data_IF_335075272427
#
_entry.id   IF_335075272427
#
_cell.length_a   1.000
_cell.length_b   1.000
_cell.length_c   1.000
_cell.angle_alpha   90.00
_cell.angle_beta   90.00
_cell.angle_gamma   90.00
#
_symmetry.space_group_name_H-M   'P 1'
#
loop_
_entity.id
_entity.type
_entity.pdbx_description
1 polymer ?
#
# COMPACT_ATOMS: atom_id res chain seq x y z
N UNK A 1 15.63 -1.98 -11.06
CA UNK A 1 15.25 -2.60 -13.04
C UNK A 1 15.22 -0.53 -13.33
N UNK A 2 15.93 -0.44 -14.31
CA UNK A 2 16.36 0.93 -14.29
C UNK A 2 14.77 1.70 -15.09
N UNK A 3 14.84 2.62 -14.56
CA UNK A 3 13.10 3.21 -14.84
C UNK A 3 13.30 3.58 -16.61
N UNK A 4 14.20 3.67 -16.95
CA UNK A 4 14.63 4.19 -18.53
C UNK A 4 14.34 3.13 -19.30
N UNK A 5 14.82 1.27 -18.85
CA UNK A 5 14.74 0.67 -19.77
C UNK A 5 13.35 -0.17 -18.92
N UNK A 6 12.53 -0.08 -17.92
CA UNK A 6 11.18 0.15 -18.09
C UNK A 6 10.17 1.05 -19.03
N UNK A 7 10.83 2.03 -19.26
CA UNK A 7 9.94 3.32 -20.47
C UNK A 7 10.03 2.83 -21.44
N UNK A 8 12.00 2.15 -22.08
CA UNK A 8 11.63 1.85 -23.19
C UNK A 8 10.85 0.45 -23.27
N UNK A 9 10.95 -0.52 -22.51
CA UNK A 9 10.53 -2.01 -22.54
C UNK A 9 8.38 -1.26 -22.81
N UNK A 10 8.21 -0.57 -22.26
CA UNK A 10 6.84 -0.21 -22.28
C UNK A 10 6.38 0.35 -23.41
N UNK A 11 7.74 0.95 -24.62
CA UNK A 11 7.59 1.48 -25.56
C UNK A 11 7.62 0.65 -27.18
N UNK A 12 8.06 -0.22 -26.65
CA UNK A 12 8.65 -1.77 -27.46
C UNK A 12 7.49 -2.69 -27.21
N UNK A 13 6.87 -3.04 -26.26
CA UNK A 13 6.20 -4.20 -26.35
C UNK A 13 4.52 -4.09 -26.73
N UNK A 14 4.43 -2.39 -26.95
CA UNK A 14 3.32 -1.93 -27.48
C UNK A 14 1.92 -2.24 -26.60
N UNK A 15 1.40 -1.34 -26.69
CA UNK A 15 -0.30 -1.06 -25.77
C UNK A 15 0.01 -1.08 -24.52
N UNK A 16 -0.67 -0.10 -23.52
CA UNK A 16 -0.59 -0.02 -22.32
C UNK A 16 -2.10 -0.51 -22.03
N UNK A 17 -2.52 -1.55 -22.66
CA UNK A 17 -3.84 -2.18 -22.30
C UNK A 17 -3.78 -3.38 -22.41
N UNK A 18 -4.31 -4.49 -21.65
CA UNK A 18 -4.55 -6.20 -21.93
C UNK A 18 -6.18 -6.06 -21.69
N UNK A 19 -6.72 -6.44 -23.18
CA UNK A 19 -8.29 -7.12 -22.86
C UNK A 19 -8.65 -7.88 -22.23
N UNK A 20 -10.13 -8.04 -21.96
CA UNK A 20 -10.89 -9.30 -21.50
C UNK A 20 -10.08 -10.46 -20.44
N UNK A 21 -9.51 -9.40 -19.37
CA UNK A 21 -8.41 -10.27 -18.91
C UNK A 21 -9.15 -11.53 -17.93
N UNK A 22 -10.49 -11.19 -17.64
CA UNK A 22 -11.48 -11.63 -16.82
C UNK A 22 -12.54 -11.59 -17.17
N UNK A 23 -13.81 -12.45 -17.36
CA UNK A 23 -15.34 -12.27 -18.07
C UNK A 23 -15.19 -12.14 -18.96
N UNK A 24 -14.71 -12.80 -19.99
CA UNK A 24 -15.06 -12.96 -21.37
C UNK A 24 -16.07 -13.01 -21.69
N UNK A 25 -16.38 -11.89 -22.71
CA UNK A 25 -18.00 -12.76 -23.40
C UNK A 25 -18.91 -12.15 -22.59
N UNK A 26 -19.08 -11.48 -21.35
CA UNK A 26 -20.10 -10.55 -20.51
C UNK A 26 -20.59 -9.73 -21.01
N UNK A 27 -21.89 -9.03 -20.79
CA UNK A 27 -22.31 -8.75 -21.39
C UNK A 27 -22.36 -6.42 -21.34
N UNK A 28 -21.73 -6.63 -20.08
CA UNK A 28 -21.01 -5.57 -19.51
C UNK A 28 -19.72 -5.61 -19.47
N UNK A 29 -18.96 -4.08 -19.59
CA UNK A 29 -17.92 -3.95 -19.51
C UNK A 29 -17.11 -3.14 -18.39
N UNK A 30 -15.92 -3.59 -17.38
CA UNK A 30 -15.18 -3.00 -17.01
C UNK A 30 -13.93 -2.40 -17.01
N UNK A 31 -13.45 -0.91 -16.90
CA UNK A 31 -12.04 -0.67 -17.19
C UNK A 31 -11.30 -0.13 -15.67
N UNK A 32 -10.32 -1.22 -15.45
CA UNK A 32 -9.48 -1.53 -15.03
C UNK A 32 -8.22 -0.36 -14.88
N UNK A 33 -8.41 0.80 -14.29
CA UNK A 33 -6.85 1.44 -14.59
C UNK A 33 -5.66 1.08 -13.45
N UNK A 34 -4.88 0.12 -13.37
CA UNK A 34 -4.10 -0.65 -12.46
C UNK A 34 -2.47 -0.78 -13.30
N UNK A 35 -1.68 -1.50 -13.60
CA UNK A 35 -0.68 -2.21 -13.94
C UNK A 35 -1.01 -3.30 -15.02
N UNK A 36 -0.98 -3.56 -16.29
CA UNK A 36 -0.95 -4.05 -17.43
C UNK A 36 -0.02 -4.68 -17.14
N UNK A 37 0.88 -5.20 -16.77
CA UNK A 37 2.28 -5.95 -16.17
C UNK A 37 1.70 -7.32 -15.78
N UNK A 38 1.25 -6.84 -14.73
CA UNK A 38 0.49 -8.84 -14.31
C UNK A 38 -0.46 -9.13 -14.97
N UNK A 39 -1.37 -8.71 -15.95
CA UNK A 39 -1.87 -9.56 -16.83
C UNK A 39 -0.98 -10.23 -18.26
N UNK A 40 -0.15 -9.83 -18.60
CA UNK A 40 0.78 -9.97 -19.50
C UNK A 40 1.76 -11.41 -19.66
N UNK A 41 1.97 -11.84 -17.84
CA UNK A 41 2.86 -13.22 -17.59
C UNK A 41 1.50 -13.58 -16.46
N UNK A 42 1.51 -14.78 -17.21
CA UNK A 42 0.63 -15.75 -16.71
C UNK A 42 1.03 -16.40 -15.59
N UNK A 43 2.71 -16.67 -15.79
CA UNK A 43 3.88 -16.97 -14.67
C UNK A 43 4.33 -16.45 -14.12
N UNK A 44 4.48 -14.81 -14.23
CA UNK A 44 4.75 -14.54 -13.15
C UNK A 44 4.53 -14.01 -11.73
N UNK A 45 5.91 -14.78 -10.72
CA UNK A 45 5.76 -14.84 -9.62
C UNK A 45 4.97 -13.77 -8.72
N UNK A 46 3.69 -13.97 -8.17
CA UNK A 46 3.41 -12.73 -7.60
C UNK A 46 4.21 -12.22 -6.28
N UNK A 47 5.58 -11.85 -6.75
CA UNK A 47 6.52 -11.42 -6.23
C UNK A 47 5.90 -9.75 -5.15
N UNK A 48 5.45 -9.20 -5.14
CA UNK A 48 4.88 -8.05 -4.64
C UNK A 48 3.21 -7.74 -4.93
N UNK A 49 2.74 -8.10 -3.67
CA UNK A 49 0.96 -7.88 -3.25
C UNK A 49 0.37 -7.43 -4.54
N UNK A 50 0.39 -6.10 -4.38
CA UNK A 50 -0.24 -5.47 -5.75
C UNK A 50 -0.57 -6.42 -6.94
N UNK A 51 0.55 -7.28 -7.24
CA UNK A 51 0.51 -8.14 -9.01
C UNK A 51 -1.46 -8.94 -8.29
N UNK A 52 -1.04 -9.51 -7.22
CA UNK A 52 -2.19 -10.58 -6.62
C UNK A 52 -3.37 -9.66 -6.56
N UNK A 53 -3.10 -8.56 -5.87
CA UNK A 53 -4.26 -7.78 -5.71
C UNK A 53 -4.94 -7.38 -7.00
N UNK A 54 -4.49 -6.89 -7.79
CA UNK A 54 -5.31 -6.59 -9.10
C UNK A 54 -5.88 -7.51 -9.96
N UNK A 55 -5.22 -8.72 -9.82
CA UNK A 55 -5.36 -10.03 -10.13
C UNK A 55 -7.25 -10.65 -9.61
N UNK A 56 -7.17 -10.11 -8.23
CA UNK A 56 -8.20 -10.32 -7.32
C UNK A 56 -9.11 -9.91 -7.68
N UNK A 57 -8.99 -8.15 -7.78
CA UNK A 57 -10.22 -7.29 -8.51
C UNK A 57 -10.63 -7.16 -9.81
N UNK A 58 -9.72 -7.61 -10.36
CA UNK A 58 -10.29 -8.29 -11.94
C UNK A 58 -11.10 -9.19 -11.77
N UNK A 59 -10.71 -10.22 -10.94
CA UNK A 59 -11.57 -11.63 -11.14
C UNK A 59 -13.20 -11.28 -10.19
N UNK A 60 -12.72 -10.32 -9.35
CA UNK A 60 -14.15 -9.81 -8.06
C UNK A 60 -15.01 -8.75 -9.77
N UNK A 61 -14.38 -7.99 -10.35
CA UNK A 61 -15.55 -7.40 -11.45
C UNK A 61 -15.74 -8.55 -12.35
N UNK A 62 -15.24 -9.55 -12.88
CA UNK A 62 -15.50 -10.32 -13.90
C UNK A 62 -16.96 -11.10 -13.06
N UNK A 63 -16.62 -11.08 -11.72
CA UNK A 63 -18.09 -11.86 -10.72
C UNK A 63 -19.19 -11.27 -10.67
N UNK A 64 -18.74 -10.00 -11.21
CA UNK A 64 -19.90 -9.03 -11.10
C UNK A 64 -21.02 -8.58 -12.26
N UNK A 65 -20.48 -9.70 -13.55
CA UNK A 65 -20.85 -9.48 -14.82
C UNK A 65 -20.08 -9.15 -15.29
N UNK A 66 -19.12 -8.48 -15.69
CA UNK A 66 -18.36 -7.35 -16.54
C UNK A 66 -16.71 -8.40 -17.30
N UNK A 67 -17.22 -7.84 -18.24
CA UNK A 67 -15.42 -8.52 -18.97
C UNK A 67 -14.55 -7.15 -18.44
N UNK A 68 -13.52 -7.59 -18.71
CA UNK A 68 -12.72 -6.58 -17.43
C UNK A 68 -11.46 -6.41 -18.91
N UNK A 69 -11.06 -4.76 -18.84
CA UNK A 69 -10.38 -4.32 -19.62
C UNK A 69 -9.32 -3.63 -18.78
N UNK A 70 -7.70 -3.97 -18.87
CA UNK A 70 -6.89 -3.30 -17.77
C UNK A 70 -5.76 -2.67 -18.70
N UNK A 71 -5.84 -1.18 -18.48
CA UNK A 71 -4.53 -0.46 -18.65
C UNK A 71 -3.84 0.01 -17.76
N UNK A 72 -2.54 0.54 -17.83
CA UNK A 72 -1.86 1.16 -16.87
C UNK A 72 -2.35 2.59 -16.10
N UNK A 73 -1.97 2.68 -15.46
CA UNK A 73 -2.74 3.78 -14.58
C UNK A 73 -2.22 5.28 -14.86
N UNK A 74 -1.08 5.31 -15.60
CA UNK A 74 -0.67 6.28 -16.10
C UNK A 74 -1.08 6.91 -17.48
N UNK A 75 -1.72 5.93 -18.28
CA UNK A 75 -2.62 5.87 -19.65
C UNK A 75 -3.10 7.13 -19.71
N UNK A 76 -2.98 7.56 -21.11
CA UNK A 76 -3.47 9.05 -21.80
C UNK A 76 -4.07 8.58 -22.76
N UNK A 77 -4.55 7.39 -23.56
CA UNK A 77 -4.64 7.47 -25.18
C UNK A 77 -5.99 6.63 -24.61
N UNK A 78 -7.06 7.47 -25.29
CA UNK A 78 -8.11 7.28 -25.54
C UNK A 78 -8.40 6.09 -26.97
N UNK A 79 -8.00 6.82 -27.57
CA UNK A 79 -7.98 5.44 -28.92
C UNK A 79 -7.67 4.30 -28.80
N UNK A 80 -6.79 3.51 -27.47
CA UNK A 80 -6.63 2.41 -27.27
C UNK A 80 -8.15 1.61 -26.75
N UNK A 81 -8.92 2.39 -26.26
CA UNK A 81 -10.41 2.20 -25.78
C UNK A 81 -11.10 1.39 -26.94
N UNK A 82 -11.52 0.00 -26.95
CA UNK A 82 -12.63 0.08 -28.04
C UNK A 82 -14.21 -0.37 -26.81
N UNK A 83 -14.71 -0.34 -26.10
CA UNK A 83 -15.43 -0.46 -25.36
C UNK A 83 -16.25 0.65 -24.65
N UNK A 84 -17.60 1.11 -24.64
CA UNK A 84 -18.36 1.64 -23.55
C UNK A 84 -18.37 1.26 -22.09
N UNK A 85 -17.46 1.79 -21.45
CA UNK A 85 -17.58 0.91 -19.90
C UNK A 85 -18.94 1.33 -18.88
N UNK A 86 -19.47 0.58 -18.80
CA UNK A 86 -20.37 0.12 -17.52
C UNK A 86 -20.23 0.70 -15.92
N UNK A 87 -18.29 0.00 -15.85
CA UNK A 87 -17.93 0.51 -14.50
C UNK A 87 -16.43 0.94 -14.92
N UNK A 88 -15.74 1.69 -14.21
CA UNK A 88 -14.56 2.12 -13.89
C UNK A 88 -14.00 2.21 -12.43
N UNK A 89 -12.66 1.36 -12.32
CA UNK A 89 -11.73 1.45 -11.33
C UNK A 89 -10.93 2.55 -11.60
N UNK A 90 -10.45 3.25 -10.95
CA UNK A 90 -9.46 4.49 -11.37
C UNK A 90 -8.60 4.47 -9.92
N UNK A 91 -7.14 4.15 -10.46
CA UNK A 91 -6.05 4.22 -9.40
C UNK A 91 -5.44 6.11 -8.89
N UNK A 92 -5.88 6.59 -10.13
CA UNK A 92 -4.95 7.92 -10.16
C UNK A 92 -6.15 8.97 -10.79
N UNK A 93 -7.40 8.77 -10.26
CA UNK A 93 -8.34 10.18 -10.51
C UNK A 93 -7.72 11.68 -11.32
N UNK A 94 -8.32 11.87 -13.00
CA UNK A 94 -7.62 13.12 -13.70
C UNK A 94 -9.55 14.02 -13.60
N UNK A 95 -9.11 15.49 -13.61
CA UNK A 95 -10.08 16.28 -14.18
C UNK A 95 -10.74 15.71 -15.61
N UNK A 96 -9.78 15.51 -16.31
CA UNK A 96 -10.59 15.25 -17.65
C UNK A 96 -9.69 13.56 -18.11
N UNK A 97 -10.32 12.71 -17.54
CA UNK A 97 -9.96 11.00 -17.59
C UNK A 97 -10.33 11.22 -18.86
N UNK A 98 -9.14 10.44 -19.67
CA UNK A 98 -9.35 10.12 -20.85
C UNK A 98 -10.29 8.98 -21.69
N UNK A 99 -10.94 8.39 -20.41
CA UNK A 99 -11.91 7.44 -20.84
C UNK A 99 -13.39 7.85 -20.72
N UNK A 100 -13.33 9.48 -20.41
CA UNK A 100 -14.79 9.81 -19.93
C UNK A 100 -15.33 9.40 -21.59
N UNK A 101 -15.27 10.14 -22.67
CA UNK A 101 -15.68 9.34 -23.79
C UNK A 101 -16.33 8.50 -24.30
N UNK A 102 -15.91 7.00 -23.25
CA UNK A 102 -16.50 5.85 -22.99
C UNK A 102 -17.10 5.17 -22.00
N UNK A 103 -17.57 6.30 -21.57
CA UNK A 103 -18.81 5.92 -20.41
C UNK A 103 -19.98 5.84 -20.64
N UNK A 104 -20.82 4.68 -20.46
CA UNK A 104 -22.32 4.77 -20.81
C UNK A 104 -23.01 5.21 -19.57
N UNK A 105 -24.24 5.90 -20.21
CA UNK A 105 -24.80 6.46 -19.35
C UNK A 105 -25.27 5.51 -17.73
N UNK A 106 -24.98 6.59 -16.78
CA UNK A 106 -24.67 5.63 -15.56
C UNK A 106 -23.91 4.66 -15.16
N UNK A 107 -22.97 4.56 -15.70
CA UNK A 107 -21.62 4.34 -15.56
C UNK A 107 -21.08 4.34 -14.14
N UNK A 108 -20.79 3.34 -13.26
CA UNK A 108 -20.15 3.27 -11.94
C UNK A 108 -18.56 3.81 -12.04
N UNK A 109 -18.07 5.16 -11.38
CA UNK A 109 -17.18 5.49 -10.97
C UNK A 109 -16.41 4.75 -9.60
N UNK A 110 -15.15 3.91 -9.44
CA UNK A 110 -14.57 3.38 -8.14
C UNK A 110 -12.88 4.45 -8.05
N UNK A 111 -13.45 4.97 -7.08
CA UNK A 111 -11.51 5.58 -7.12
C UNK A 111 -11.08 4.41 -6.01
N UNK A 112 -9.47 4.02 -6.80
CA UNK A 112 -9.11 2.98 -5.27
C UNK A 112 -7.68 3.66 -5.15
N UNK A 113 -7.54 3.82 -4.31
CA UNK A 113 -6.50 4.68 -3.53
C UNK A 113 -5.70 3.46 -2.46
N UNK A 114 -4.40 3.46 -2.85
CA UNK A 114 -3.69 2.74 -1.79
C UNK A 114 -2.34 3.67 -1.04
N UNK A 115 -2.63 5.00 -0.70
CA UNK A 115 -1.60 5.68 0.00
C UNK A 115 -3.15 6.52 0.78
N UNK A 116 -1.71 7.20 1.67
CA UNK A 116 -2.13 8.59 1.99
C UNK A 116 -2.58 9.69 1.01
N UNK A 117 -3.61 10.86 1.31
CA UNK A 117 -3.45 12.45 0.70
C UNK A 117 -2.35 12.48 0.01
N UNK A 118 -1.74 12.52 -1.33
CA UNK A 118 -0.96 12.91 -1.80
C UNK A 118 -0.58 14.42 -1.24
N UNK A 119 -0.66 15.65 -0.82
CA UNK A 119 -0.22 16.53 -0.20
C UNK A 119 -0.12 16.15 1.28
N UNK A 120 -0.77 15.49 1.83
CA UNK A 120 -0.21 15.31 3.21
C UNK A 120 1.15 14.30 2.85
N UNK A 121 0.80 13.69 2.37
CA UNK A 121 2.53 12.67 1.89
C UNK A 121 3.35 13.55 1.60
N UNK A 122 2.84 14.37 0.79
CA UNK A 122 4.71 15.32 0.33
C UNK A 122 5.11 16.44 0.92
N UNK A 123 3.92 16.60 1.80
CA UNK A 123 3.94 17.46 3.15
C UNK A 123 4.78 17.26 4.14
N UNK A 124 4.54 15.78 4.84
CA UNK A 124 5.37 14.41 5.49
C UNK A 124 6.43 14.13 5.04
N UNK A 125 7.23 14.04 3.65
CA UNK A 125 7.86 14.02 3.51
C UNK A 125 9.44 14.95 3.38
N UNK A 126 8.77 16.43 3.26
CA UNK A 126 9.47 17.61 3.17
C UNK A 126 9.76 17.72 4.55
N UNK A 127 8.64 17.60 5.53
CA UNK A 127 8.87 18.34 6.99
C UNK A 127 10.68 17.09 7.41
N UNK A 128 10.41 15.75 7.01
CA UNK A 128 11.03 14.77 7.50
C UNK A 128 12.84 15.33 6.98
N UNK A 129 12.33 15.66 5.88
CA UNK A 129 14.04 15.97 4.94
C UNK A 129 14.35 17.49 5.75
N UNK A 130 13.69 18.17 5.71
CA UNK A 130 14.14 19.11 6.53
C UNK A 130 14.48 19.06 8.08
N UNK A 131 13.92 18.05 8.61
CA UNK A 131 14.55 17.92 9.72
C UNK A 131 15.71 16.61 10.31
N UNK A 132 15.28 16.43 9.07
CA UNK A 132 17.21 15.71 9.05
C UNK A 132 18.37 16.89 8.45
N UNK A 133 17.90 17.73 7.62
CA UNK A 133 18.94 18.39 7.29
C UNK A 133 19.22 19.36 9.03
N UNK A 134 18.33 19.54 9.63
CA UNK A 134 18.34 20.16 11.46
C UNK A 134 19.30 19.22 11.76
N UNK A 135 19.25 18.79 11.93
CA UNK A 135 20.22 16.84 12.64
C UNK A 135 21.12 16.98 11.87
N UNK A 136 21.72 17.32 10.72
CA UNK A 136 22.77 15.93 10.47
C UNK A 136 23.43 17.39 9.01
N UNK A 137 22.89 18.27 8.68
CA UNK A 137 23.38 19.44 8.53
C UNK A 137 23.64 19.12 6.77
N UNK A 138 22.86 17.90 6.46
CA UNK A 138 22.92 17.64 4.90
C UNK A 138 21.65 17.73 4.33
N UNK A 139 21.19 18.17 2.87
CA UNK A 139 19.93 18.10 2.48
C UNK A 139 20.05 17.52 1.20
N UNK A 140 18.72 16.64 1.51
CA UNK A 140 18.57 15.15 0.42
C UNK A 140 17.20 15.60 -0.38
N UNK A 141 17.16 14.74 -1.29
CA UNK A 141 16.20 14.91 -2.31
C UNK A 141 14.84 13.99 -1.82
N UNK A 142 13.51 14.83 -2.09
CA UNK A 142 12.41 14.20 -1.96
C UNK A 142 11.69 12.38 -3.15
N UNK A 143 11.79 11.55 -2.27
CA UNK A 143 11.54 10.38 -3.31
C UNK A 143 10.53 9.94 -3.37
N UNK A 144 9.27 10.01 -2.70
CA UNK A 144 8.24 9.82 -2.80
C UNK A 144 7.21 10.93 -3.15
N UNK A 145 7.40 11.80 -4.45
CA UNK A 145 6.80 12.96 -4.65
C UNK A 145 5.49 12.72 -5.41
N UNK A 146 4.35 12.59 -4.75
CA UNK A 146 2.98 12.61 -5.67
C UNK A 146 2.56 13.38 -6.19
N UNK A 147 2.11 13.56 -7.54
CA UNK A 147 1.04 14.82 -8.04
C UNK A 147 -0.09 15.08 -7.35
N UNK A 148 -0.15 16.38 -7.42
CA UNK A 148 -1.42 16.82 -6.82
C UNK A 148 -2.64 15.98 -7.46
N UNK A 149 -3.86 16.36 -6.38
CA UNK A 149 -5.02 15.18 -6.76
C UNK A 149 -5.78 16.19 -7.04
N UNK A 150 -7.03 16.05 -8.25
CA UNK A 150 -8.55 16.86 -8.24
C UNK A 150 -9.10 16.67 -7.70
N UNK A 151 -9.27 16.87 -6.10
CA UNK A 151 -9.93 16.29 -5.23
C UNK A 151 -11.92 16.68 -5.44
N UNK A 152 -12.20 17.49 -6.16
CA UNK A 152 -13.41 17.87 -6.43
C UNK A 152 -13.70 17.12 -7.07
N UNK A 153 -13.00 16.19 -8.36
CA UNK A 153 -13.81 15.02 -9.04
C UNK A 153 -14.37 14.04 -8.00
N UNK A 154 -13.97 13.68 -6.96
CA UNK A 154 -14.34 12.66 -6.04
C UNK A 154 -15.53 12.86 -5.91
N UNK A 155 -16.33 14.17 -5.65
CA UNK A 155 -18.02 14.02 -6.01
C UNK A 155 -18.22 12.94 -7.14
N UNK A 156 -17.74 13.06 -8.63
CA UNK A 156 -18.40 12.27 -9.22
C UNK A 156 -18.28 10.71 -9.10
N UNK A 157 -17.27 10.02 -7.83
CA UNK A 157 -17.04 8.81 -8.09
C UNK A 157 -18.52 8.23 -6.84
N UNK A 158 -18.74 7.04 -7.72
CA UNK A 158 -19.88 6.32 -6.43
C UNK A 158 -19.22 5.66 -5.50
N UNK A 159 -17.72 5.06 -4.97
CA UNK A 159 -17.28 4.65 -4.17
C UNK A 159 -15.83 4.61 -3.83
N UNK A 160 -14.88 5.07 -2.94
CA UNK A 160 -13.94 5.71 -2.32
C UNK A 160 -13.75 3.87 -2.05
N UNK A 161 -12.47 3.60 -2.48
CA UNK A 161 -12.16 2.28 -1.90
C UNK A 161 -10.34 2.67 -1.47
N UNK A 162 -9.83 1.96 -0.29
CA UNK A 162 -8.71 2.37 -0.20
C UNK A 162 -8.30 1.35 1.02
N UNK A 163 -6.81 1.70 1.13
CA UNK A 163 -5.69 1.10 2.23
C UNK A 163 -5.66 1.88 3.22
N UNK A 164 -5.72 1.33 4.69
CA UNK A 164 -4.76 1.92 5.80
C UNK A 164 -5.90 2.21 6.90
N UNK A 165 -5.75 2.86 7.26
CA UNK A 165 -6.34 3.20 8.84
C UNK A 165 -7.47 3.89 8.70
N UNK A 166 -8.12 4.16 10.21
CA UNK A 166 -9.25 5.48 10.59
C UNK A 166 -7.71 6.85 9.91
N UNK A 167 -6.43 6.43 10.49
CA UNK A 167 -5.41 8.02 10.04
C UNK A 167 -4.99 7.98 8.87
N UNK A 168 -5.29 7.36 7.79
CA UNK A 168 -4.94 7.13 6.31
C UNK A 168 -6.09 7.70 6.05
N UNK A 169 -7.64 7.55 6.38
CA UNK A 169 -8.66 8.21 5.77
C UNK A 169 -8.54 9.86 6.28
N UNK A 170 -8.43 9.69 7.49
CA UNK A 170 -8.14 11.40 8.01
C UNK A 170 -7.69 12.08 7.29
N UNK A 171 -6.53 11.84 6.56
CA UNK A 171 -5.52 12.56 5.86
C UNK A 171 -6.53 13.12 4.53
N UNK A 172 -7.84 12.64 4.62
CA UNK A 172 -8.73 12.93 3.01
C UNK A 172 -9.78 13.89 3.73
N UNK A 173 -9.45 13.98 5.05
CA UNK A 173 -10.76 14.90 5.71
C UNK A 173 -11.48 16.09 4.82
N UNK A 174 -10.72 16.95 4.47
CA UNK A 174 -10.57 18.11 3.87
C UNK A 174 -11.64 17.90 2.58
N UNK A 175 -11.95 16.97 2.23
CA UNK A 175 -12.43 16.25 1.06
C UNK A 175 -13.79 16.03 1.05
N UNK A 176 -15.04 15.80 -0.13
CA UNK A 176 -15.83 15.45 0.15
C UNK A 176 -15.99 14.07 -0.57
N UNK A 177 -15.77 13.02 0.23
CA UNK A 177 -15.63 11.35 -0.17
C UNK A 177 -17.34 10.73 -0.75
N UNK A 178 -17.16 10.08 -1.28
CA UNK A 178 -17.78 9.12 -1.67
C UNK A 178 -17.98 8.14 -0.57
N UNK A 179 -19.57 7.14 -0.67
CA UNK A 179 -18.94 5.70 0.21
C UNK A 179 -17.78 4.97 0.45
N UNK A 180 -17.12 5.08 1.49
CA UNK A 180 -15.97 4.72 2.05
C UNK A 180 -15.87 3.20 2.39
N UNK A 181 -14.88 2.45 1.77
CA UNK A 181 -14.48 1.09 1.69
C UNK A 181 -13.31 1.05 2.01
N UNK A 182 -12.90 0.37 3.15
CA UNK A 182 -11.83 -0.07 3.80
C UNK A 182 -11.19 -1.49 3.26
N UNK A 183 -9.58 -1.87 2.92
CA UNK A 183 -9.38 -3.10 2.00
C UNK A 183 -8.46 -3.20 2.42
N UNK A 184 -8.18 -4.31 3.40
CA UNK A 184 -6.94 -4.79 3.84
C UNK A 184 -5.86 -5.12 2.87
N UNK A 185 -4.18 -4.96 3.08
CA UNK A 185 -3.62 -5.11 2.17
C UNK A 185 -2.94 -6.18 3.07
N UNK A 186 -2.97 -7.65 2.14
CA UNK A 186 -3.00 -8.55 2.08
C UNK A 186 -1.70 -9.20 2.81
N UNK A 187 -1.47 -10.15 3.49
CA UNK A 187 -0.28 -10.86 3.64
C UNK A 187 -0.03 -12.12 3.13
N UNK A 188 1.51 -12.80 3.11
CA UNK A 188 1.68 -13.93 2.13
C UNK A 188 1.35 -14.88 3.19
N UNK A 189 0.70 -15.82 2.68
CA UNK A 189 -0.22 -17.41 2.78
C UNK A 189 0.87 -18.57 2.79
N UNK A 190 1.74 -18.42 2.01
CA UNK A 190 2.55 -19.43 1.13
C UNK A 190 3.83 -19.33 1.36
N UNK A 191 3.80 -18.75 2.57
CA UNK A 191 5.48 -18.50 3.31
C UNK A 191 5.50 -19.43 4.55
N UNK A 192 6.59 -19.59 5.16
CA UNK A 192 6.81 -20.59 6.05
C UNK A 192 7.10 -19.44 7.51
N UNK A 193 6.31 -19.67 8.43
CA UNK A 193 6.57 -18.30 10.09
C UNK A 193 8.09 -19.35 10.40
N UNK A 194 8.69 -18.29 11.00
CA UNK A 194 9.90 -18.28 11.89
C UNK A 194 9.26 -18.89 13.01
N UNK A 195 10.20 -19.81 13.76
CA UNK A 195 10.24 -20.24 14.98
C UNK A 195 10.92 -19.33 16.42
N UNK A 196 9.41 -19.37 17.24
CA UNK A 196 9.92 -18.02 18.47
C UNK A 196 11.36 -18.08 18.74
N UNK A 197 11.66 -19.13 19.02
CA UNK A 197 12.97 -19.49 19.48
C UNK A 197 14.26 -19.01 18.90
N UNK A 198 13.95 -18.73 17.89
CA UNK A 198 14.91 -18.17 16.85
C UNK A 198 15.49 -16.51 17.13
N UNK A 199 14.32 -15.69 17.90
CA UNK A 199 14.08 -14.44 17.50
C UNK A 199 15.04 -13.89 19.36
N UNK A 200 15.92 -12.79 18.51
CA UNK A 200 16.23 -11.81 19.49
C UNK A 200 15.79 -10.59 19.71
N UNK A 201 15.53 -10.14 20.99
CA UNK A 201 14.16 -8.88 21.13
C UNK A 201 15.21 -7.93 20.78
N UNK A 202 16.88 -7.77 21.08
CA UNK A 202 17.60 -7.14 20.63
C UNK A 202 18.02 -6.69 19.66
N UNK A 203 17.35 -7.21 18.02
CA UNK A 203 17.46 -7.31 16.99
C UNK A 203 16.19 -6.92 16.27
N UNK A 204 16.21 -6.13 15.45
CA UNK A 204 15.35 -4.95 14.38
C UNK A 204 15.67 -5.26 13.17
N UNK A 205 14.76 -5.39 12.57
CA UNK A 205 14.33 -5.41 10.95
C UNK A 205 13.41 -4.22 10.39
N UNK A 206 14.41 -3.83 9.62
CA UNK A 206 14.02 -2.49 8.75
C UNK A 206 13.66 -3.09 7.33
N UNK A 207 12.60 -2.99 7.06
CA UNK A 207 12.05 -3.96 5.56
C UNK A 207 11.64 -2.67 4.69
N UNK A 208 12.04 -2.01 3.70
CA UNK A 208 11.58 -0.65 3.19
C UNK A 208 11.61 -0.96 1.76
N UNK A 209 10.88 0.04 1.04
CA UNK A 209 11.29 0.18 -0.85
C UNK A 209 12.00 1.85 -1.03
N UNK A 210 11.99 2.57 -1.81
CA UNK A 210 12.50 3.60 -2.11
C UNK A 210 11.82 4.40 -1.32
N UNK A 211 12.52 5.92 -1.11
CA UNK A 211 11.90 6.90 0.04
C UNK A 211 12.62 6.42 1.23
N UNK A 212 14.16 6.29 1.40
CA UNK A 212 14.72 5.87 2.73
C UNK A 212 14.03 6.99 3.86
N UNK A 213 14.00 7.90 3.52
CA UNK A 213 14.19 9.49 4.82
C UNK A 213 12.60 9.26 4.92
N UNK A 214 11.46 9.58 3.86
CA UNK A 214 9.96 8.80 4.01
C UNK A 214 9.94 7.75 5.27
N UNK A 215 10.45 6.71 4.70
CA UNK A 215 10.35 5.32 5.91
C UNK A 215 11.16 5.64 6.91
N UNK A 216 11.97 6.59 7.35
CA UNK A 216 12.67 7.07 8.45
C UNK A 216 13.57 6.06 8.64
N UNK A 217 14.51 5.44 7.75
CA UNK A 217 15.55 4.79 7.81
C UNK A 217 16.82 5.67 8.32
N UNK A 218 16.56 6.99 8.36
CA UNK A 218 17.52 8.03 8.77
C UNK A 218 17.81 7.90 10.00
N UNK A 219 16.43 8.32 10.95
CA UNK A 219 16.30 8.24 11.98
C UNK A 219 16.31 6.91 13.20
N UNK A 220 16.45 5.75 12.40
CA UNK A 220 17.11 4.06 12.34
C UNK A 220 18.60 4.41 12.78
N UNK A 221 18.91 4.36 11.50
CA UNK A 221 20.52 4.92 11.39
C UNK A 221 21.22 5.48 12.10
N UNK A 222 20.81 6.64 12.56
CA UNK A 222 20.86 7.37 13.81
C UNK A 222 20.82 7.01 14.98
N UNK A 223 19.78 6.25 15.48
CA UNK A 223 19.82 5.86 16.89
C UNK A 223 20.45 3.97 17.24
N UNK A 224 20.43 3.54 16.10
CA UNK A 224 21.30 2.33 16.08
C UNK A 224 22.73 2.48 16.11
N UNK A 225 23.42 3.40 15.78
CA UNK A 225 24.66 3.91 16.46
C UNK A 225 25.43 4.34 17.30
N UNK A 226 24.18 5.11 18.02
CA UNK A 226 24.30 5.27 19.71
C UNK A 226 23.60 4.01 20.44
N UNK A 227 23.26 3.00 19.65
CA UNK A 227 22.95 2.18 21.04
C UNK A 227 23.80 0.39 20.41
N UNK A 228 24.99 0.37 20.82
CA UNK A 228 25.61 -0.71 20.32
C UNK A 228 25.38 -1.86 20.35
N UNK A 229 24.57 -2.19 21.67
CA UNK A 229 24.20 -3.26 22.02
C UNK A 229 22.31 -3.68 21.75
N UNK A 230 22.20 -3.02 20.31
CA UNK A 230 21.26 -3.43 19.47
C UNK A 230 21.43 -3.80 17.85
N UNK A 231 21.17 -4.71 17.41
CA UNK A 231 21.38 -4.59 15.98
C UNK A 231 20.19 -4.42 15.04
N UNK A 232 20.64 -3.80 14.21
CA UNK A 232 19.49 -2.96 13.19
C UNK A 232 19.43 -4.39 11.65
N UNK A 233 18.96 -4.76 11.17
CA UNK A 233 19.17 -5.06 9.95
C UNK A 233 18.25 -4.53 8.96
N UNK A 234 18.94 -3.85 7.93
CA UNK A 234 18.19 -3.19 7.07
C UNK A 234 18.18 -3.17 5.54
N UNK A 235 17.17 -4.25 5.09
CA UNK A 235 16.24 -4.36 4.28
C UNK A 235 16.38 -3.41 3.25
N UNK A 236 16.49 -3.10 2.21
CA UNK A 236 16.29 -1.95 1.49
C UNK A 236 17.09 -1.73 0.10
N UNK A 237 16.64 -1.16 -0.92
CA UNK A 237 17.22 -1.08 -2.13
C UNK A 237 17.85 1.15 -1.64
N UNK A 238 18.60 0.69 -0.84
CA UNK A 238 19.19 2.28 -0.25
C UNK A 238 20.51 2.90 -1.07
N UNK A 239 20.87 1.81 -2.00
CA UNK A 239 21.98 2.21 -2.70
C UNK A 239 21.30 2.93 -3.96
N UNK A 240 20.21 3.17 -4.54
CA UNK A 240 19.19 3.67 -5.35
C UNK A 240 19.10 4.91 -5.14
N UNK A 241 19.35 5.27 -3.97
CA UNK A 241 18.92 7.02 -3.74
C UNK A 241 20.72 7.13 -3.02
N UNK A 242 21.73 7.69 -4.21
CA UNK A 242 23.06 7.82 -3.82
C UNK A 242 23.36 8.84 -2.91
N UNK A 243 22.53 10.02 -2.50
CA UNK A 243 22.88 10.94 -1.85
C UNK A 243 22.43 10.40 -0.16
N UNK A 244 21.19 9.84 0.08
CA UNK A 244 21.07 9.47 0.61
C UNK A 244 22.22 8.07 1.56
N UNK A 245 22.56 7.37 0.64
CA UNK A 245 23.92 6.22 0.87
C UNK A 245 25.17 7.06 0.93
N UNK A 246 25.26 8.14 0.53
CA UNK A 246 26.74 9.21 0.96
C UNK A 246 26.31 9.45 2.67
N UNK A 247 25.22 10.04 2.34
CA UNK A 247 25.25 10.90 3.80
C UNK A 247 25.16 9.84 4.96
N UNK A 248 24.79 8.76 4.62
CA UNK A 248 24.46 7.25 5.50
C UNK A 248 25.81 6.38 5.52
N UNK A 249 26.82 6.94 4.65
CA UNK A 249 27.64 5.74 4.52
C UNK A 249 28.42 5.07 5.69
N UNK A 250 28.45 5.92 6.68
CA UNK A 250 29.32 5.39 8.17
C UNK A 250 28.23 4.71 9.00
N UNK A 251 27.35 4.88 8.98
CA UNK A 251 26.02 4.39 9.46
C UNK A 251 26.04 2.67 8.88
N UNK A 252 25.62 2.34 7.59
CA UNK A 252 25.26 1.80 6.11
C UNK A 252 26.60 0.80 6.38
N UNK A 253 27.83 1.17 6.91
CA UNK A 253 29.06 0.20 6.13
C UNK A 253 30.28 0.34 7.07
N UNK A 254 29.97 1.09 8.16
CA UNK A 254 31.26 1.34 9.50
C UNK A 254 30.76 1.05 10.40
N UNK A 255 29.31 0.86 10.81
CA UNK A 255 28.71 0.69 12.04
C UNK A 255 28.23 -1.03 12.63
N UNK A 256 29.42 -1.56 13.62
CA UNK A 256 29.41 -2.86 13.54
C UNK A 256 27.77 -3.73 13.78
N UNK A 257 27.06 -2.83 14.31
CA UNK A 257 25.34 -3.45 14.67
C UNK A 257 24.63 -3.50 14.08
N UNK A 258 24.75 -2.21 12.48
CA UNK A 258 23.99 -2.13 11.58
C UNK A 258 24.36 -2.82 10.46
N UNK A 259 23.77 -3.90 9.72
CA UNK A 259 23.32 -4.92 8.87
C UNK A 259 22.90 -4.37 7.46
N UNK A 260 23.58 -4.12 6.88
CA UNK A 260 23.25 -3.30 5.41
C UNK A 260 22.92 -4.26 4.50
N UNK A 261 21.83 -4.85 4.47
CA UNK A 261 21.58 -5.89 3.75
C UNK A 261 21.12 -5.89 2.20
N UNK A 262 20.81 -4.61 2.16
CA UNK A 262 20.49 -4.45 0.84
C UNK A 262 18.99 -4.48 0.34
N UNK A 263 18.39 -4.59 -1.36
CA UNK A 263 17.12 -4.95 -1.38
C UNK A 263 17.45 -6.93 -1.30
N UNK A 264 16.11 -7.03 -0.16
CA UNK A 264 15.76 -8.49 -0.57
C UNK A 264 14.63 -9.18 -1.40
N UNK A 265 14.84 -10.18 -1.65
CA UNK A 265 13.30 -11.07 -2.43
C UNK A 265 13.17 -11.52 -1.02
N UNK A 266 11.43 -10.81 -0.38
CA UNK A 266 10.54 -11.35 0.51
C UNK A 266 10.44 -12.46 0.80
N UNK A 267 10.37 -13.43 -0.51
CA UNK A 267 10.10 -14.86 -0.39
C UNK A 267 11.24 -15.72 -0.56
N UNK A 268 12.65 -15.30 -0.70
CA UNK A 268 13.61 -15.59 -0.72
C UNK A 268 14.39 -16.32 0.44
N UNK A 269 15.22 -17.60 0.92
CA UNK A 269 15.92 -17.95 1.51
C UNK A 269 16.93 -17.22 2.50
N UNK A 270 17.59 -16.27 1.50
CA UNK A 270 18.27 -15.05 2.05
C UNK A 270 17.36 -14.56 2.95
N UNK A 271 16.12 -13.69 2.71
CA UNK A 271 15.22 -12.71 3.70
C UNK A 271 14.77 -13.59 4.86
N UNK A 272 14.40 -14.73 4.47
CA UNK A 272 13.78 -16.01 5.43
C UNK A 272 15.08 -15.92 6.52
N UNK A 273 16.41 -16.46 6.43
CA UNK A 273 17.56 -16.41 7.30
C UNK A 273 17.59 -14.68 7.71
N UNK A 274 17.41 -13.72 7.24
CA UNK A 274 17.95 -12.61 7.61
C UNK A 274 16.67 -11.96 8.95
N UNK A 275 15.20 -12.16 8.77
CA UNK A 275 14.42 -11.64 9.62
C UNK A 275 14.21 -12.58 10.35
N UNK A 276 14.37 -14.13 10.24
CA UNK A 276 14.45 -15.62 11.46
C UNK A 276 15.04 -15.09 12.87
N UNK A 277 15.97 -13.90 12.92
CA UNK A 277 16.57 -13.74 14.09
C UNK A 277 16.19 -12.34 14.32
N UNK A 278 15.40 -11.41 13.92
CA UNK A 278 15.30 -9.98 14.54
C UNK A 278 13.91 -10.74 15.26
N UNK A 279 13.68 -10.05 16.65
CA UNK A 279 12.56 -9.56 17.50
C UNK A 279 11.55 -8.52 16.80
N UNK A 280 11.79 -7.90 16.14
CA UNK A 280 10.17 -6.72 15.68
C UNK A 280 11.04 -6.11 14.10
N UNK A 281 10.36 -6.40 13.63
CA UNK A 281 10.08 -5.06 12.77
C UNK A 281 9.78 -3.65 12.97
N UNK A 282 10.61 -3.01 12.48
CA UNK A 282 10.55 -1.54 12.72
C UNK A 282 10.45 -0.32 11.56
N UNK A 283 9.34 0.38 11.37
CA UNK A 283 9.02 1.06 10.08
C UNK A 283 8.17 2.37 10.99
N UNK A 284 9.46 3.44 11.03
CA UNK A 284 8.89 4.75 11.80
C UNK A 284 8.55 5.67 9.68
N UNK A 285 7.33 5.76 9.11
CA UNK A 285 7.10 6.02 8.15
C UNK A 285 6.71 6.97 8.29
N UNK A 286 6.78 8.05 7.51
CA UNK A 286 5.58 9.40 7.41
C UNK A 286 4.12 9.26 7.11
N UNK A 287 4.05 8.42 6.33
CA UNK A 287 3.38 8.48 5.46
C UNK A 287 3.02 7.10 4.88
N UNK A 288 1.96 6.41 4.42
CA UNK A 288 1.94 5.37 3.77
C UNK A 288 0.11 5.12 3.65
N UNK A 289 -0.70 3.94 2.88
CA UNK A 289 -1.97 3.69 3.12
C UNK A 289 -1.79 2.53 4.28
N UNK A 290 -1.72 1.48 3.35
CA UNK A 290 -1.44 0.12 4.45
C UNK A 290 0.00 -0.53 4.41
N UNK A 291 1.21 0.12 4.82
CA UNK A 291 2.67 -0.61 4.30
C UNK A 291 3.00 -2.27 3.97
N UNK A 292 2.63 -2.37 3.03
CA UNK A 292 2.58 -3.78 2.34
C UNK A 292 3.93 -5.07 3.20
N UNK A 293 5.17 -3.87 3.49
CA UNK A 293 6.23 -4.63 4.31
C UNK A 293 5.57 -5.21 5.76
N UNK A 294 5.04 -4.12 6.49
CA UNK A 294 4.15 -4.71 7.97
C UNK A 294 3.58 -5.99 7.44
N UNK A 295 2.54 -6.20 6.80
CA UNK A 295 2.03 -7.31 6.13
C UNK A 295 3.01 -8.98 5.80
N UNK A 296 4.20 -8.50 4.93
CA UNK A 296 5.53 -9.66 4.62
C UNK A 296 6.04 -9.82 6.26
N UNK A 297 6.16 -8.97 7.13
CA UNK A 297 7.02 -9.42 8.09
C UNK A 297 5.84 -10.31 9.38
N UNK A 298 4.43 -9.75 9.43
CA UNK A 298 3.56 -10.54 10.29
C UNK A 298 3.06 -11.57 9.55
N UNK A 299 3.70 -12.07 8.33
CA UNK A 299 3.35 -12.85 7.55
C UNK A 299 4.78 -14.26 8.24
N UNK A 300 5.51 -13.95 8.25
CA UNK A 300 6.82 -14.90 9.05
C UNK A 300 6.36 -14.55 10.82
N UNK A 301 5.43 -14.39 11.30
CA UNK A 301 4.91 -14.30 12.53
C UNK A 301 6.24 -13.07 13.33
N UNK A 302 6.74 -11.94 12.52
CA UNK A 302 7.71 -11.37 13.09
C UNK A 302 6.63 -9.90 13.31
N UNK A 303 6.73 -9.52 14.81
CA UNK A 303 5.65 -8.44 15.58
C UNK A 303 6.54 -7.38 14.79
N UNK A 304 5.81 -6.18 15.12
CA UNK A 304 6.33 -5.13 14.27
C UNK A 304 5.60 -3.81 15.06
N UNK A 305 6.68 -2.90 15.02
CA UNK A 305 6.85 -1.37 15.80
C UNK A 305 7.16 -0.63 14.92
N UNK A 306 5.33 0.10 14.36
CA UNK A 306 5.46 0.85 13.23
C UNK A 306 4.71 2.37 13.77
N UNK A 307 4.84 3.41 12.82
CA UNK A 307 3.95 4.67 13.28
C UNK A 307 2.52 4.49 13.03
N UNK A 308 1.77 5.29 13.39
CA UNK A 308 0.50 5.29 12.83
C UNK A 308 0.19 5.87 11.31
N UNK A 309 0.62 6.33 10.73
CA UNK A 309 0.85 6.62 9.30
C UNK A 309 1.22 5.23 8.48
N UNK A 310 1.55 4.22 9.17
CA UNK A 310 1.57 3.21 8.51
C UNK A 310 0.57 2.34 8.31
N UNK A 311 -0.86 2.96 8.96
CA UNK A 311 -1.96 2.45 8.00
C UNK A 311 -2.57 1.37 8.67
N UNK A 312 -2.43 0.98 10.31
CA UNK A 312 -2.80 -0.27 10.90
C UNK A 312 -3.44 0.18 12.76
N UNK A 313 -4.83 -0.21 12.95
CA UNK A 313 -5.35 -0.10 13.91
C UNK A 313 -5.40 -1.46 14.78
N UNK A 314 -4.66 -2.51 14.57
CA UNK A 314 -4.89 -3.60 15.31
C UNK A 314 -3.73 -3.62 16.41
N UNK A 315 -4.49 -4.38 17.90
CA UNK A 315 -3.79 -3.91 18.91
C UNK A 315 -2.78 -4.70 18.86
N UNK A 316 -2.36 -5.98 18.43
CA UNK A 316 -1.23 -6.92 17.96
C UNK A 316 -0.16 -5.80 17.45
N UNK A 317 -0.69 -4.99 16.43
CA UNK A 317 1.14 -3.75 15.94
C UNK A 317 1.00 -2.85 17.13
N UNK A 318 2.36 -2.90 17.80
CA UNK A 318 2.41 -1.63 18.57
C UNK A 318 2.67 -0.02 17.83
N UNK A 319 2.22 0.21 17.92
CA UNK A 319 2.35 1.92 17.18
C UNK A 319 3.04 2.73 17.69
N UNK A 320 3.84 3.36 17.39
CA UNK A 320 4.68 4.75 17.73
C UNK A 320 3.91 5.54 18.23
N UNK A 321 3.88 6.54 19.52
CA UNK A 321 3.35 7.34 20.17
C UNK A 321 3.53 8.84 18.74
N UNK A 322 4.79 8.97 18.64
CA UNK A 322 5.58 9.95 17.59
C UNK A 322 7.19 9.13 16.92
N UNK A 323 7.57 9.80 16.05
CA UNK A 323 9.04 9.46 15.36
C UNK A 323 9.89 10.57 16.32
N UNK A 324 9.50 10.99 17.10
CA UNK A 324 10.79 11.62 17.46
C UNK A 324 11.98 10.82 17.97
N UNK A 325 13.24 11.09 17.43
CA UNK A 325 14.15 10.34 18.30
C UNK A 325 14.43 9.47 19.74
N UNK A 326 14.01 10.88 20.72
CA UNK A 326 13.66 10.33 22.26
C UNK A 326 12.69 9.51 22.47
N UNK A 327 11.53 8.91 21.73
CA UNK A 327 10.32 8.18 21.08
C UNK A 327 10.86 6.94 20.63
N UNK A 328 11.25 7.07 19.94
CA UNK A 328 12.30 5.69 19.30
C UNK A 328 12.74 5.30 19.96
N UNK A 329 13.94 5.99 20.78
CA UNK A 329 14.97 5.13 21.37
C UNK A 329 14.37 4.36 22.69
N UNK A 330 13.38 5.61 23.41
CA UNK A 330 12.86 4.56 24.34
C UNK A 330 12.06 3.02 23.94
N UNK A 331 11.23 2.94 23.41
CA UNK A 331 10.25 2.36 22.52
C UNK A 331 11.15 0.81 21.97
N UNK A 332 12.77 1.35 21.15
CA UNK A 332 13.06 0.18 21.00
C UNK A 332 14.22 -0.50 22.35
N UNK A 333 14.87 0.32 23.29
CA UNK A 333 15.12 -0.22 24.44
C UNK A 333 13.97 -1.44 25.34
N UNK A 334 12.84 -0.29 25.25
CA UNK A 334 11.92 -1.37 25.98
C UNK A 334 11.39 -2.52 25.52
N UNK A 335 11.57 -2.65 23.93
CA UNK A 335 11.19 -3.89 23.09
C UNK A 335 12.50 -4.98 23.21
N UNK A 336 13.44 -4.07 23.75
CA UNK A 336 14.69 -4.80 23.82
C UNK A 336 14.82 -5.57 25.38
N UNK A 337 14.50 -5.00 25.98
CA UNK A 337 14.56 -5.66 27.39
C UNK A 337 13.53 -6.48 27.83
N UNK A 338 12.45 -6.97 26.83
CA UNK A 338 11.26 -8.15 27.47
C UNK A 338 11.47 -9.35 27.30
N UNK A 339 10.83 -9.96 27.97
CA UNK A 339 11.80 -11.64 28.18
C UNK A 339 10.91 -12.64 26.99
N UNK A 340 11.86 -13.61 26.91
CA UNK A 340 11.78 -14.54 25.03
C UNK A 340 10.23 -14.92 25.27
N UNK A 341 9.23 -15.18 26.63
CA UNK A 341 8.21 -15.45 26.72
C UNK A 341 7.15 -14.60 26.01
N UNK A 342 7.27 -13.48 26.23
CA UNK A 342 6.54 -12.42 25.35
C UNK A 342 7.10 -11.89 24.16
N UNK A 343 8.05 -12.23 23.83
CA UNK A 343 8.24 -12.68 22.12
C UNK A 343 7.31 -13.26 21.31
N UNK A 344 7.95 -14.60 22.26
CA UNK A 344 6.76 -15.61 21.64
C UNK A 344 5.01 -15.18 21.60
N UNK A 345 4.44 -14.65 22.65
CA UNK A 345 3.64 -14.31 22.58
C UNK A 345 2.94 -13.80 21.32
N UNK A 346 3.76 -12.44 21.32
CA UNK A 346 3.56 -11.30 20.18
C UNK A 346 3.79 -12.11 19.01
N UNK A 347 4.65 -13.02 18.47
CA UNK A 347 4.98 -14.33 17.10
C UNK A 347 3.63 -14.84 17.38
N UNK A 348 2.85 -15.37 18.44
CA UNK A 348 1.36 -16.03 17.83
C UNK A 348 0.54 -15.55 17.24
N UNK A 349 0.13 -13.88 18.38
CA UNK A 349 -0.17 -13.11 18.08
C UNK A 349 -0.24 -12.30 16.01
N UNK A 350 0.46 -12.27 15.86
CA UNK A 350 1.19 -11.56 14.87
C UNK A 350 0.73 -12.53 13.67
N UNK A 351 0.74 -13.98 13.94
CA UNK A 351 0.42 -15.19 13.19
C UNK A 351 -1.24 -15.62 13.49
N UNK A 352 -1.69 -14.90 14.46
CA UNK A 352 -3.61 -15.15 14.49
C UNK A 352 -4.11 -13.88 13.71
N UNK A 353 -3.08 -12.26 14.00
CA UNK A 353 -3.29 -11.28 13.13
C UNK A 353 -3.85 -11.90 11.87
N UNK A 354 -2.62 -12.44 11.12
CA UNK A 354 -2.99 -12.51 9.65
C UNK A 354 -3.99 -13.78 9.28
N UNK A 355 -4.02 -14.70 10.04
CA UNK A 355 -5.04 -15.69 10.19
C UNK A 355 -6.48 -15.00 9.98
N UNK A 356 -6.90 -13.84 10.99
CA UNK A 356 -8.10 -13.21 11.05
C UNK A 356 -8.51 -12.21 9.90
N UNK A 357 -7.25 -11.28 9.42
CA UNK A 357 -7.44 -10.05 8.80
C UNK A 357 -6.43 -9.91 7.81
N UNK A 358 -5.39 -10.41 7.38
CA UNK A 358 -4.65 -10.20 6.40
C UNK A 358 -4.11 -11.41 5.38
N UNK A 359 -4.99 -12.53 5.44
CA UNK A 359 -4.82 -13.75 4.18
C UNK A 359 -5.66 -12.86 2.99
N UNK A 360 -5.27 -13.42 1.74
CA UNK A 360 -5.74 -12.85 0.31
C UNK A 360 -6.82 -13.12 0.31
N UNK A 361 -7.72 -13.96 0.93
CA UNK A 361 -9.07 -14.63 0.90
C UNK A 361 -9.75 -12.56 1.55
N UNK A 362 -9.16 -12.40 2.61
CA UNK A 362 -9.66 -10.83 3.36
C UNK A 362 -9.81 -10.19 2.40
N UNK A 363 -8.88 -9.94 2.00
CA UNK A 363 -9.22 -8.82 0.79
C UNK A 363 -9.77 -9.36 -0.61
N UNK A 364 -9.70 -10.11 -0.93
CA UNK A 364 -10.66 -11.08 -1.85
C UNK A 364 -12.38 -10.80 -1.43
N UNK A 365 -12.36 -11.16 -0.50
CA UNK A 365 -14.24 -10.96 0.55
C UNK A 365 -14.61 -9.38 0.73
N UNK A 366 -13.45 -8.00 1.06
CA UNK A 366 -13.55 -7.02 1.29
C UNK A 366 -14.06 -6.34 -0.43
N UNK A 367 -13.27 -6.65 -0.95
CA UNK A 367 -13.63 -6.39 -2.88
C UNK A 367 -14.99 -6.69 -3.27
N UNK A 368 -15.24 -7.66 -2.95
CA UNK A 368 -16.17 -8.66 -3.39
C UNK A 368 -17.80 -7.35 -2.84
N UNK A 369 -17.46 -7.33 -1.77
CA UNK A 369 -18.36 -6.97 -0.24
C UNK A 369 -18.56 -5.43 -0.62
N UNK A 370 -17.51 -4.30 -1.17
CA UNK A 370 -17.41 -3.23 -1.52
C UNK A 370 -17.65 -2.85 -2.91
N UNK A 371 -17.96 -3.73 -3.70
CA UNK A 371 -18.45 -3.60 -5.24
C UNK A 371 -20.14 -3.94 -5.37
N UNK A 372 -20.38 -5.32 -4.52
CA UNK A 372 -21.79 -5.15 -4.36
C UNK A 372 -22.43 -4.42 -3.73
N UNK A 373 -22.13 -3.28 -2.61
CA UNK A 373 -22.29 -2.42 -2.21
C UNK A 373 -22.85 -1.42 -3.17
N UNK A 374 -21.07 -1.23 -3.91
CA UNK A 374 -21.24 -0.13 -4.84
C UNK A 374 -22.42 -0.35 -5.69
N UNK A 375 -22.78 -1.45 -6.25
CA UNK A 375 -23.38 -1.49 -7.63
C UNK A 375 -24.92 -1.59 -7.08
N UNK A 376 -25.22 -1.97 -5.69
CA UNK A 376 -26.54 -2.26 -5.58
C UNK A 376 -27.46 -1.34 -4.66
N UNK A 377 -26.44 -0.13 -4.69
CA UNK A 377 -26.75 0.97 -3.79
C UNK A 377 -28.19 2.04 -4.90
N UNK A 378 -28.40 1.79 -6.33
CA UNK A 378 -29.01 2.53 -7.04
C UNK A 378 -30.83 1.63 -6.81
N UNK A 379 -30.61 0.75 -6.42
CA UNK A 379 -32.10 0.75 -6.38
C UNK A 379 -33.11 0.89 -5.29
N UNK A 380 -32.18 0.91 -4.17
CA UNK A 380 -33.30 1.77 -2.89
C UNK A 380 -33.50 3.36 -2.98
N UNK A 381 -32.77 3.98 -3.69
CA UNK A 381 -32.44 5.09 -3.94
C UNK A 381 -33.84 5.93 -4.76
N UNK A 382 -33.99 5.50 -5.68
CA UNK A 382 -35.60 5.65 -6.91
C UNK A 382 -36.79 5.05 -6.26
N UNK A 383 -36.58 4.20 -4.97
CA UNK A 383 -38.16 4.16 -4.76
C UNK A 383 -38.69 4.86 -4.03
N UNK A 384 -37.60 5.69 -2.92
CA UNK A 384 -38.15 6.78 -2.33
C UNK A 384 -38.23 8.39 -2.93
N UNK A 385 -37.99 8.27 -4.19
CA UNK A 385 -38.25 9.88 -5.17
C UNK A 385 -39.44 9.52 -6.14
N UNK A 386 -40.94 8.69 -6.22
CA UNK A 386 -41.58 8.94 -6.93
C UNK A 386 -42.41 10.08 -6.79
N UNK A 387 -43.00 10.90 -6.59
CA UNK A 387 -43.75 12.08 -6.20
C UNK A 387 -44.96 11.20 -6.69
N UNK A 388 -46.21 10.99 -5.63
CA UNK A 388 -47.44 10.00 -5.80
C UNK A 388 -48.13 11.50 -6.73
N UNK A 389 -48.71 10.43 -7.61
CA UNK A 389 -49.10 10.55 -8.73
C UNK A 389 -50.87 11.35 -7.97
N UNK A 390 -50.64 12.62 -7.27
CA UNK A 390 -52.18 13.76 -6.98
C UNK A 390 -53.28 13.12 -8.39
N UNK A 391 -54.19 12.52 -7.67
CA UNK A 391 -55.08 12.03 -8.84
C UNK A 391 -55.72 13.33 -8.82
N UNK A 392 -56.25 13.59 -9.98
CA UNK A 392 -57.34 14.74 -10.10
C UNK A 392 -58.44 14.32 -10.18
N UNK A 393 -59.03 15.23 -9.11
CA UNK A 393 -61.07 14.56 -8.45
C UNK A 393 -61.55 16.05 -9.24
N UNK A 394 -62.68 15.82 -10.24
CA UNK A 394 -62.94 16.64 -10.44
C UNK A 394 -64.43 17.25 -9.68
N UNK A 395 -64.50 19.04 -9.60
CA UNK A 395 -65.57 19.17 -9.44
C UNK A 395 -65.28 21.10 -9.58
#
# INVERSE_FOLDING_TARGET
MNALLWKLRRRLLGAGIARAVAGAGAPRHALLMYMVGAFRVASAPATHQNIAQQRELARALAESGHEVDVVDFDERRAGLLRHDYDLVVDLHPVEHPFYEGHLRPRAKRICYITGSDPEFSNAAEAARLADLERRRGTRLQPRRRCPPFPWHVLESFDAFFYFGSATTLATYAGYRLPPCHRLPNHAYDDVVPTEPARRDPRRFLFLGGTGQVHKGLDLLLELFAGEPDLELVVCSPFHAERDFARAYRRELSGTPNIRAAGFAEVKSAAFRELQAGCGAMILPSCSEGQAGSVTTALSYGLPCVVSAECGFDEPEILVLPDCRPATLGQVVREWAAQPPERLAEQTAASLALVRRAYRPMHYAAAVRGALAQTLGARDGARAANTPGAAGGGSR
#
